data_IF_172161686831
#
_entry.id   IF_172161686831
#
_cell.length_a   1.000
_cell.length_b   1.000
_cell.length_c   1.000
_cell.angle_alpha   90.00
_cell.angle_beta   90.00
_cell.angle_gamma   90.00
#
_symmetry.space_group_name_H-M   'P 1'
#
loop_
_entity.id
_entity.type
_entity.pdbx_description
1 polymer ?
#
# COMPACT_ATOMS: atom_id res chain seq x y z
N UNK A 1 -6.08 12.37 -17.77
CA UNK A 1 -7.19 11.73 -16.08
C UNK A 1 -7.72 10.54 -16.96
N UNK A 2 -6.98 9.44 -16.45
CA UNK A 2 -7.43 8.24 -16.92
C UNK A 2 -8.79 8.11 -15.90
N UNK A 3 -10.45 7.62 -17.07
CA UNK A 3 -11.71 7.53 -16.29
C UNK A 3 -11.41 6.38 -15.54
N UNK A 4 -11.75 6.42 -14.40
CA UNK A 4 -12.09 5.14 -13.82
C UNK A 4 -12.79 4.05 -15.01
N UNK A 5 -12.07 3.13 -14.75
CA UNK A 5 -12.62 1.68 -15.40
C UNK A 5 -13.97 1.38 -14.92
N UNK A 6 -14.97 2.01 -14.86
CA UNK A 6 -16.35 2.02 -14.36
C UNK A 6 -17.33 0.34 -14.61
N UNK A 7 -15.80 -0.61 -14.14
CA UNK A 7 -16.48 -2.46 -14.28
C UNK A 7 -17.02 -2.70 -13.00
N UNK A 8 -18.57 -2.96 -12.75
CA UNK A 8 -19.45 -3.62 -11.91
C UNK A 8 -18.57 -4.80 -11.35
N UNK A 9 -18.07 -5.24 -11.80
CA UNK A 9 -17.35 -6.69 -10.94
C UNK A 9 -16.00 -6.47 -10.50
N UNK A 10 -15.85 -5.29 -10.72
CA UNK A 10 -14.64 -4.60 -9.57
C UNK A 10 -14.96 -3.79 -8.67
N UNK A 11 -14.77 -4.07 -7.41
CA UNK A 11 -14.83 -3.27 -6.22
C UNK A 11 -14.08 -2.10 -5.89
N UNK A 12 -14.19 -1.01 -6.58
CA UNK A 12 -13.07 -0.20 -5.74
C UNK A 12 -13.63 1.05 -4.98
N UNK A 13 -13.55 0.53 -3.60
CA UNK A 13 -14.08 1.47 -2.48
C UNK A 13 -12.59 1.49 -1.22
N UNK A 14 -13.25 2.75 -0.95
CA UNK A 14 -12.05 3.48 0.68
C UNK A 14 -11.89 2.20 1.28
N UNK A 15 -10.94 2.55 2.06
CA UNK A 15 -10.56 1.67 3.23
C UNK A 15 -11.89 1.26 4.29
N UNK A 16 -12.65 2.17 4.78
CA UNK A 16 -13.66 2.44 6.10
C UNK A 16 -14.77 1.64 5.17
N UNK A 17 -15.08 1.66 4.14
CA UNK A 17 -16.44 0.89 3.72
C UNK A 17 -16.23 -0.39 3.15
N UNK A 18 -15.31 -0.86 3.32
CA UNK A 18 -14.69 -2.44 3.20
C UNK A 18 -14.32 -3.55 4.21
N UNK A 19 -14.43 -2.31 5.57
CA UNK A 19 -14.27 -3.34 7.19
C UNK A 19 -14.95 -4.36 7.44
N UNK A 20 -15.15 -5.44 7.38
CA UNK A 20 -16.01 -6.62 7.60
C UNK A 20 -16.25 -7.21 6.57
N UNK A 21 -15.45 -6.88 5.17
CA UNK A 21 -15.85 -7.31 3.54
C UNK A 21 -15.02 -7.77 2.96
N UNK A 22 -14.91 -9.46 3.54
CA UNK A 22 -13.64 -10.40 2.48
C UNK A 22 -13.80 -10.70 0.71
N UNK A 23 -12.87 -10.92 0.51
CA UNK A 23 -12.52 -11.04 -0.74
C UNK A 23 -11.46 -11.96 -0.98
N UNK A 24 -11.65 -12.86 -2.49
CA UNK A 24 -10.83 -14.14 -2.73
C UNK A 24 -9.40 -13.15 -3.23
N UNK A 25 -9.34 -11.94 -3.77
CA UNK A 25 -8.00 -11.64 -4.12
C UNK A 25 -8.29 -9.98 -3.63
N UNK A 26 -7.57 -9.54 -3.04
CA UNK A 26 -7.65 -8.00 -3.00
C UNK A 26 -6.43 -7.24 -3.49
N UNK A 27 -6.30 -6.17 -4.44
CA UNK A 27 -5.40 -5.30 -4.52
C UNK A 27 -5.52 -4.03 -4.19
N UNK A 28 -4.75 -3.34 -3.13
CA UNK A 28 -4.41 -2.37 -2.34
C UNK A 28 -3.60 -1.62 -2.86
N UNK A 29 -3.91 -0.35 -3.23
CA UNK A 29 -3.24 0.78 -4.25
C UNK A 29 -2.77 1.63 -3.10
N UNK A 30 -1.20 2.02 -3.25
CA UNK A 30 -0.48 3.21 -1.95
C UNK A 30 0.24 4.04 -3.04
N UNK A 31 0.17 3.96 -4.44
CA UNK A 31 0.61 4.82 -5.03
C UNK A 31 0.74 6.19 -5.04
N UNK A 32 -0.04 6.52 -3.97
CA UNK A 32 -0.10 8.47 -3.97
C UNK A 32 0.46 8.61 -2.66
N UNK A 33 0.84 7.91 -2.02
CA UNK A 33 1.47 7.77 -0.77
C UNK A 33 2.69 8.83 -0.90
N UNK A 34 3.35 9.84 -1.29
CA UNK A 34 4.95 10.10 -2.14
C UNK A 34 4.49 11.42 -1.55
N UNK A 35 3.71 11.85 -0.32
CA UNK A 35 3.56 12.99 0.28
C UNK A 35 2.45 12.98 1.39
N UNK A 36 3.19 12.40 2.55
CA UNK A 36 2.70 12.64 3.72
C UNK A 36 0.72 12.86 3.77
N UNK A 37 0.14 11.87 3.12
CA UNK A 37 -1.29 11.61 3.19
C UNK A 37 -1.26 11.02 4.79
N UNK A 38 -2.04 12.01 5.42
CA UNK A 38 -2.57 11.13 6.48
C UNK A 38 -3.50 10.00 6.58
N UNK A 39 -3.71 8.92 5.24
CA UNK A 39 -3.53 7.81 5.14
C UNK A 39 -2.81 6.87 5.05
N UNK A 40 -1.47 6.98 5.36
CA UNK A 40 -0.46 6.15 5.27
C UNK A 40 0.10 6.50 7.16
N UNK A 41 -1.09 7.23 7.81
CA UNK A 41 -0.55 7.22 9.12
C UNK A 41 -1.57 6.26 10.47
N UNK A 42 -2.40 5.72 9.95
CA UNK A 42 -2.93 4.88 10.92
C UNK A 42 -2.74 3.80 10.39
N UNK A 43 -1.90 2.73 11.33
CA UNK A 43 -1.28 1.39 11.01
C UNK A 43 -3.10 0.53 11.34
N UNK A 44 -4.08 0.83 12.00
CA UNK A 44 -5.43 -0.01 11.56
C UNK A 44 -6.05 0.14 9.66
N UNK A 45 -6.01 0.86 9.48
CA UNK A 45 -6.56 1.08 7.84
C UNK A 45 -5.76 0.05 7.31
N UNK A 46 -4.54 0.24 7.16
CA UNK A 46 -3.45 -0.64 7.13
C UNK A 46 -3.71 -2.17 7.36
N UNK A 47 -4.28 -2.44 8.67
CA UNK A 47 -4.17 -4.06 9.01
C UNK A 47 -5.64 -4.55 8.49
N UNK A 48 -6.83 -3.75 8.45
CA UNK A 48 -7.60 -3.69 7.43
C UNK A 48 -7.42 -4.44 6.17
N UNK A 49 -6.58 -3.72 5.35
CA UNK A 49 -6.12 -4.32 4.31
C UNK A 49 -5.19 -5.44 3.98
N UNK A 50 -4.59 -5.63 4.71
CA UNK A 50 -4.04 -6.86 4.91
C UNK A 50 -4.70 -8.12 5.54
N UNK A 51 -6.27 -8.24 6.00
CA UNK A 51 -6.73 -9.24 6.78
C UNK A 51 -7.87 -9.52 5.94
N UNK A 52 -8.34 -8.95 4.39
CA UNK A 52 -9.17 -9.17 4.12
C UNK A 52 -9.53 -10.10 2.63
N UNK A 53 -8.10 -10.81 2.05
CA UNK A 53 -8.08 -11.38 0.80
C UNK A 53 -8.14 -13.11 1.85
N UNK A 54 -8.56 -13.76 1.20
CA UNK A 54 -9.15 -15.03 1.43
C UNK A 54 -7.47 -15.58 1.14
N UNK A 55 -6.96 -15.52 -0.04
CA UNK A 55 -6.24 -16.38 -1.13
C UNK A 55 -4.84 -15.17 -1.56
N UNK A 56 -5.37 -14.20 -1.89
CA UNK A 56 -3.81 -13.23 -3.17
C UNK A 56 -4.28 -11.88 -2.09
N UNK A 57 -3.34 -11.08 -1.91
CA UNK A 57 -2.82 -9.94 -1.74
C UNK A 57 -2.11 -9.43 -2.74
N UNK A 58 -2.16 -7.95 -3.36
CA UNK A 58 -1.42 -7.53 -4.22
C UNK A 58 -1.64 -6.23 -3.95
N UNK A 59 -0.30 -5.58 -3.50
CA UNK A 59 0.29 -3.97 -3.01
C UNK A 59 0.84 -3.47 -3.71
N UNK A 60 0.32 -2.21 -4.32
CA UNK A 60 0.80 -1.42 -5.35
C UNK A 60 1.51 -0.16 -4.90
N UNK A 61 2.89 0.09 -5.05
CA UNK A 61 3.64 1.31 -4.28
C UNK A 61 4.31 2.43 -5.23
N UNK A 62 4.72 3.47 -5.29
CA UNK A 62 5.60 4.23 -5.55
C UNK A 62 6.66 3.48 -5.13
N UNK A 63 8.06 4.06 -5.73
CA UNK A 63 9.51 3.53 -5.03
C UNK A 63 9.43 4.43 -4.02
N UNK A 64 9.26 5.55 -3.89
CA UNK A 64 9.85 6.28 -2.67
C UNK A 64 8.52 6.08 -1.45
N UNK A 65 7.46 5.50 -1.76
CA UNK A 65 6.35 4.93 -0.59
C UNK A 65 7.00 3.80 -0.14
N UNK A 66 7.60 2.99 -0.37
CA UNK A 66 8.77 1.68 -0.43
C UNK A 66 9.94 1.82 0.07
N UNK A 67 10.51 3.51 -0.33
CA UNK A 67 11.67 3.94 0.42
C UNK A 67 11.62 4.69 2.09
N UNK A 68 12.62 3.96 3.21
CA UNK A 68 12.10 4.99 4.54
C UNK A 68 12.45 5.99 4.30
N UNK A 69 14.28 6.56 3.34
CA UNK A 69 14.70 7.71 3.59
C UNK A 69 13.57 8.73 2.48
N UNK A 70 12.53 8.28 1.86
CA UNK A 70 11.78 9.02 1.21
C UNK A 70 10.36 10.30 1.97
N UNK A 71 10.63 9.53 3.50
CA UNK A 71 9.91 10.09 4.41
C UNK A 71 10.86 11.14 5.34
N UNK A 72 11.66 11.52 4.71
CA UNK A 72 12.78 13.03 4.96
C UNK A 72 13.97 12.21 5.95
N UNK A 73 14.65 13.29 6.65
CA UNK A 73 16.32 12.90 6.88
C UNK A 73 16.28 11.71 8.09
N UNK A 74 17.45 11.75 7.98
CA UNK A 74 17.97 10.50 9.25
C UNK A 74 16.63 10.24 10.76
N UNK A 75 16.35 11.89 11.13
CA UNK A 75 16.07 11.53 12.37
C UNK A 75 14.48 12.27 12.01
N UNK A 76 13.61 12.07 11.06
CA UNK A 76 12.42 12.38 10.23
C UNK A 76 12.30 10.56 10.09
N UNK A 77 13.32 9.48 9.72
CA UNK A 77 12.60 8.51 9.80
C UNK A 77 12.36 7.36 10.92
N UNK A 78 13.24 7.78 12.43
CA UNK A 78 13.07 7.56 13.82
C UNK A 78 11.81 7.73 13.93
N UNK A 79 10.96 9.48 13.21
CA UNK A 79 9.75 9.87 13.66
C UNK A 79 8.77 9.32 12.39
N UNK A 80 8.78 8.53 11.70
CA UNK A 80 8.14 7.76 11.18
C UNK A 80 7.08 6.98 11.93
N UNK A 81 5.84 7.40 12.17
CA UNK A 81 5.02 6.78 12.96
C UNK A 81 3.96 5.60 12.37
N UNK A 82 3.04 4.89 12.74
CA UNK A 82 1.65 4.90 12.03
C UNK A 82 1.86 3.69 10.60
N UNK A 83 1.29 3.82 9.91
CA UNK A 83 1.35 3.02 8.58
C UNK A 83 2.75 3.06 7.36
N UNK A 84 3.22 4.15 7.41
CA UNK A 84 4.51 4.52 6.74
C UNK A 84 5.50 3.45 7.12
N UNK A 85 5.65 3.15 8.32
CA UNK A 85 7.23 2.44 9.20
C UNK A 85 6.23 0.56 8.72
N UNK A 86 5.06 0.77 9.15
CA UNK A 86 4.77 -0.74 8.38
C UNK A 86 5.10 -1.40 7.14
N UNK A 87 4.57 0.24 6.04
CA UNK A 87 4.64 -0.31 4.50
C UNK A 87 6.19 -0.75 3.81
N UNK A 88 7.28 0.13 4.66
CA UNK A 88 8.28 -0.34 4.14
C UNK A 88 8.58 -1.23 4.65
N UNK A 89 8.15 -1.98 5.94
CA UNK A 89 8.19 -3.48 6.58
C UNK A 89 7.52 -4.46 5.97
N UNK A 90 6.33 -4.35 4.87
CA UNK A 90 6.34 -4.90 4.03
C UNK A 90 6.84 -5.38 3.09
N UNK A 91 7.38 -3.89 2.24
CA UNK A 91 8.24 -3.94 0.85
C UNK A 91 9.55 -4.62 1.26
N UNK A 92 10.02 -4.66 2.35
CA UNK A 92 11.08 -5.02 3.04
C UNK A 92 11.05 -6.91 2.76
N UNK A 93 9.83 -7.31 3.61
CA UNK A 93 9.46 -8.52 3.52
C UNK A 93 9.06 -8.88 1.98
N UNK A 94 8.49 -8.28 1.46
CA UNK A 94 8.17 -8.80 0.19
C UNK A 94 9.53 -8.80 -1.07
N UNK A 95 10.17 -8.20 -0.56
CA UNK A 95 11.95 -8.60 -0.88
C UNK A 95 12.64 -9.69 -0.50
N UNK A 96 12.80 -9.88 0.62
CA UNK A 96 13.21 -10.99 1.24
C UNK A 96 12.62 -12.26 1.29
N UNK A 97 11.34 -12.12 0.28
CA UNK A 97 10.35 -13.72 0.32
C UNK A 97 10.91 -13.60 -1.54
N UNK A 98 11.57 -12.51 -2.35
CA UNK A 98 11.38 -12.70 -3.68
C UNK A 98 10.44 -12.66 -4.23
N UNK A 99 9.07 -11.75 -3.72
CA UNK A 99 7.98 -11.68 -4.06
C UNK A 99 7.76 -9.69 -4.74
N UNK A 100 8.58 -9.28 -4.31
CA UNK A 100 9.26 -8.07 -4.47
C UNK A 100 8.85 -7.89 -6.07
N UNK A 101 8.12 -7.13 -6.80
CA UNK A 101 8.22 -7.18 -8.29
C UNK A 101 8.57 -5.73 -8.64
N UNK A 102 9.22 -4.66 -9.47
CA UNK A 102 9.92 -4.07 -9.56
C UNK A 102 9.25 -3.31 -11.18
N UNK A 103 7.99 -2.50 -11.71
CA UNK A 103 7.89 -2.33 -13.06
C UNK A 103 8.78 -1.35 -13.63
N UNK A 104 9.31 -1.33 -14.63
CA UNK A 104 9.68 -0.44 -15.44
C UNK A 104 9.59 -0.42 -16.70
N UNK A 105 9.00 1.15 -17.35
CA UNK A 105 8.50 0.79 -18.21
C UNK A 105 10.10 0.98 -19.41
N UNK A 106 9.62 -0.03 -20.44
CA UNK A 106 11.20 -0.12 -21.35
C UNK A 106 10.33 0.50 -22.10
N UNK A 107 11.30 2.03 -22.39
CA UNK A 107 11.99 3.07 -23.03
C UNK A 107 12.11 2.00 -24.34
#
# INVERSE_FOLDING_TARGET
MLAPLNDKRVNANGFKKVQGISRDVTIVDMTLCGKLTAFADDSRDLLINCTRHKYMVIFLTSTEAANPSSYGNESSYLRMKGAGKNWCSISEFAKANGVFCKYSQRT
#
